data_IF_654170900884
#
_entry.id   IF_654170900884
#
_cell.length_a   1.000
_cell.length_b   1.000
_cell.length_c   1.000
_cell.angle_alpha   90.00
_cell.angle_beta   90.00
_cell.angle_gamma   90.00
#
_symmetry.space_group_name_H-M   'P 1'
#
loop_
_entity.id
_entity.type
_entity.pdbx_description
1 polymer ?
#
# COMPACT_ATOMS: atom_id res chain seq x y z
N UNK A 1 -24.55 -8.32 12.26
CA UNK A 1 -23.05 -8.48 12.64
C UNK A 1 -22.10 -7.43 11.49
N UNK A 2 -21.40 -6.62 12.33
CA UNK A 2 -20.64 -5.63 11.76
C UNK A 2 -19.42 -6.54 11.08
N UNK A 3 -19.20 -6.55 9.65
CA UNK A 3 -18.21 -6.69 9.07
C UNK A 3 -16.94 -6.13 9.12
N UNK A 4 -15.73 -6.65 9.61
CA UNK A 4 -14.63 -6.17 9.66
C UNK A 4 -13.28 -6.80 8.46
N UNK A 5 -13.20 -5.81 7.79
CA UNK A 5 -12.53 -6.22 6.00
C UNK A 5 -10.80 -5.51 6.46
N UNK A 6 -10.18 -6.68 6.87
CA UNK A 6 -8.93 -6.34 6.55
C UNK A 6 -7.88 -6.42 5.24
N UNK A 7 -7.43 -5.24 4.94
CA UNK A 7 -6.66 -5.33 3.71
C UNK A 7 -4.87 -5.02 4.12
N UNK A 8 -4.14 -5.62 3.35
CA UNK A 8 -2.79 -5.90 3.97
C UNK A 8 -2.19 -5.38 2.72
N UNK A 9 -1.09 -4.73 2.86
CA UNK A 9 0.08 -3.93 2.02
C UNK A 9 1.14 -3.93 2.37
N UNK A 10 1.54 -4.14 1.35
CA UNK A 10 3.54 -3.99 1.35
C UNK A 10 4.10 -3.00 1.01
N UNK A 11 4.36 -2.16 2.02
CA UNK A 11 5.66 -0.77 1.59
C UNK A 11 6.50 -0.83 0.40
N UNK A 12 6.77 -0.26 -0.31
CA UNK A 12 7.49 -0.13 -1.32
C UNK A 12 9.06 -0.28 0.20
N UNK A 13 10.33 -0.39 -0.58
CA UNK A 13 11.97 -0.42 -0.17
C UNK A 13 12.22 0.99 0.07
N UNK A 14 12.65 0.83 1.31
CA UNK A 14 12.63 2.79 1.81
C UNK A 14 13.75 3.18 1.22
N UNK A 15 15.10 2.63 0.63
CA UNK A 15 15.69 2.84 -0.09
C UNK A 15 15.73 2.60 -1.40
N UNK A 16 15.26 3.33 -2.77
CA UNK A 16 15.63 3.34 -3.85
C UNK A 16 16.80 2.59 -4.81
N UNK A 17 18.00 2.99 -3.77
CA UNK A 17 19.54 2.60 -4.47
C UNK A 17 19.88 1.66 -3.75
N UNK A 18 19.22 0.73 -3.63
CA UNK A 18 19.17 -1.02 -2.67
C UNK A 18 20.51 -1.57 -3.72
N UNK A 19 21.74 -1.76 -2.69
CA UNK A 19 22.29 -3.19 -3.68
C UNK A 19 21.40 -4.43 -4.19
N UNK A 20 22.37 -4.96 -4.91
CA UNK A 20 21.92 -5.84 -6.00
C UNK A 20 21.74 -6.75 -4.79
N UNK A 21 22.36 -7.52 -3.79
CA UNK A 21 22.02 -8.23 -2.44
C UNK A 21 21.14 -7.89 -1.58
N UNK A 22 20.93 -6.56 -1.50
CA UNK A 22 19.67 -6.00 -1.00
C UNK A 22 18.43 -6.38 -1.37
N UNK A 23 18.27 -6.17 -2.62
CA UNK A 23 17.44 -6.96 -3.52
C UNK A 23 16.62 -8.30 -3.56
N UNK A 24 17.96 -9.08 -3.48
CA UNK A 24 18.26 -10.71 -3.38
C UNK A 24 17.28 -11.22 -2.20
N UNK A 25 17.70 -10.41 -1.01
CA UNK A 25 17.75 -10.61 0.50
C UNK A 25 16.20 -10.68 0.48
N UNK A 26 15.73 -9.22 0.40
CA UNK A 26 14.46 -9.47 0.16
C UNK A 26 13.42 -10.15 -0.70
N UNK A 27 14.24 -10.58 -1.71
CA UNK A 27 12.96 -11.48 -2.43
C UNK A 27 13.53 -13.01 -2.11
N UNK A 28 14.62 -13.33 -1.20
CA UNK A 28 13.93 -14.81 -0.69
C UNK A 28 13.61 -14.90 1.04
N UNK A 29 13.51 -13.47 1.46
CA UNK A 29 12.80 -13.55 2.81
C UNK A 29 11.63 -13.16 3.03
N UNK A 30 11.26 -12.22 1.89
CA UNK A 30 9.68 -11.52 2.01
C UNK A 30 8.93 -12.67 0.52
N UNK A 31 9.39 -11.65 -0.29
CA UNK A 31 8.68 -11.39 -2.11
C UNK A 31 8.35 -13.27 -1.99
N UNK A 32 9.31 -13.92 -2.03
CA UNK A 32 8.95 -15.32 -2.27
C UNK A 32 8.62 -16.40 -1.57
N UNK A 33 8.21 -16.25 -0.20
CA UNK A 33 7.65 -16.77 0.41
C UNK A 33 6.05 -16.22 0.92
N UNK A 34 6.09 -15.30 0.26
CA UNK A 34 4.88 -14.37 0.52
C UNK A 34 4.46 -15.03 -0.82
N UNK A 35 4.56 -14.61 -1.69
CA UNK A 35 3.76 -15.01 -3.33
C UNK A 35 3.69 -16.42 -3.42
N UNK A 36 4.55 -18.04 -2.66
CA UNK A 36 4.03 -18.66 -2.27
C UNK A 36 2.98 -19.07 -1.32
N UNK A 37 2.79 -18.14 -0.33
CA UNK A 37 1.94 -18.35 0.62
C UNK A 37 0.80 -17.89 -0.26
N UNK A 38 0.73 -17.30 -0.81
CA UNK A 38 -0.52 -16.31 -1.50
C UNK A 38 -1.36 -17.14 -2.29
N UNK A 39 -0.69 -17.74 -3.30
CA UNK A 39 -1.15 -18.88 -4.39
C UNK A 39 -1.40 -20.19 -3.91
N UNK A 40 -0.84 -20.65 -2.37
CA UNK A 40 -1.54 -21.41 -1.69
C UNK A 40 -2.52 -21.15 -1.00
N UNK A 41 -3.03 -19.70 -0.82
CA UNK A 41 -4.17 -19.50 -0.42
C UNK A 41 -5.61 -18.25 -1.12
N UNK A 42 -5.83 -18.98 -2.09
CA UNK A 42 -6.84 -17.87 -2.14
C UNK A 42 -7.67 -16.85 -1.93
N UNK A 43 -8.13 -17.24 -0.81
CA UNK A 43 -8.92 -16.79 -0.27
C UNK A 43 -8.27 -15.07 0.64
N UNK A 44 -6.96 -15.32 0.39
CA UNK A 44 -6.07 -14.53 1.27
C UNK A 44 -5.88 -13.26 0.38
N UNK A 45 -5.78 -12.39 0.17
CA UNK A 45 -5.54 -11.12 -0.56
C UNK A 45 -4.92 -9.75 0.24
N UNK A 46 -4.16 -9.71 -0.92
CA UNK A 46 -2.86 -8.37 -0.18
C UNK A 46 -2.57 -7.72 -1.48
N UNK A 47 -2.31 -5.96 -1.06
CA UNK A 47 -1.44 -4.96 -2.30
C UNK A 47 0.18 -4.93 -1.93
N UNK A 48 0.49 -4.82 -3.07
CA UNK A 48 2.05 -4.78 -3.38
C UNK A 48 2.47 -3.37 -3.94
N UNK A 49 3.39 -2.90 -3.06
CA UNK A 49 4.18 -1.67 -3.45
C UNK A 49 5.34 -1.82 -3.84
N UNK A 50 6.00 -1.15 -5.48
CA UNK A 50 7.04 -1.63 -5.68
C UNK A 50 7.82 -0.35 -6.40
N UNK A 51 9.43 -0.30 -5.56
CA UNK A 51 9.87 0.68 -7.12
C UNK A 51 10.19 0.79 -8.12
N UNK A 52 11.02 1.33 -9.08
CA UNK A 52 11.76 0.52 -10.65
C UNK A 52 12.43 -0.10 -10.71
N UNK A 53 13.42 0.54 -9.89
CA UNK A 53 14.42 -0.32 -9.20
C UNK A 53 14.39 -1.74 -9.08
N UNK A 54 13.22 -2.35 -8.23
CA UNK A 54 12.73 -3.24 -7.90
C UNK A 54 12.17 -4.16 -9.37
N UNK A 55 11.06 -3.53 -9.60
CA UNK A 55 10.90 -4.40 -10.94
C UNK A 55 11.71 -4.54 -11.68
N UNK A 56 12.87 -3.40 -11.90
CA UNK A 56 13.59 -3.78 -12.98
C UNK A 56 14.84 -4.47 -12.81
N UNK A 57 15.01 -5.38 -11.32
CA UNK A 57 15.64 -6.42 -10.59
C UNK A 57 14.99 -7.60 -10.99
N UNK A 58 13.38 -8.07 -10.45
CA UNK A 58 12.98 -8.90 -10.77
C UNK A 58 12.56 -9.52 -12.30
N UNK A 59 12.68 -8.09 -13.20
CA UNK A 59 12.57 -8.57 -14.66
C UNK A 59 13.90 -9.38 -14.82
N UNK A 60 14.83 -8.65 -14.97
CA UNK A 60 16.04 -9.98 -14.91
C UNK A 60 17.06 -10.54 -14.65
N UNK A 61 15.93 -10.67 -12.87
CA UNK A 61 16.90 -12.13 -12.36
C UNK A 61 15.84 -12.72 -11.93
N UNK A 62 14.53 -12.38 -11.42
CA UNK A 62 13.69 -13.29 -10.52
C UNK A 62 12.13 -13.07 -11.77
N UNK A 63 12.22 -13.47 -12.98
CA UNK A 63 11.66 -13.10 -13.73
C UNK A 63 9.85 -14.24 -13.01
N UNK A 64 10.35 -15.43 -12.60
CA UNK A 64 9.36 -15.84 -11.97
C UNK A 64 8.01 -15.33 -11.38
N UNK A 65 8.94 -14.63 -10.38
CA UNK A 65 8.23 -13.61 -9.59
C UNK A 65 6.86 -13.04 -10.21
N UNK A 66 7.40 -12.35 -10.92
CA UNK A 66 6.10 -11.47 -11.85
C UNK A 66 5.42 -12.16 -12.81
N UNK A 67 5.74 -13.25 -12.76
CA UNK A 67 4.31 -14.25 -13.51
C UNK A 67 3.71 -14.94 -12.19
N UNK A 68 4.52 -14.89 -11.15
CA UNK A 68 3.45 -15.32 -9.99
C UNK A 68 2.32 -14.26 -10.04
N UNK A 69 2.88 -12.43 -9.37
CA UNK A 69 2.29 -11.48 -9.04
C UNK A 69 1.13 -11.19 -10.20
N UNK A 70 1.37 -11.32 -11.93
CA UNK A 70 0.67 -11.33 -12.57
C UNK A 70 -0.45 -12.12 -12.74
N UNK A 71 -0.21 -13.46 -12.31
CA UNK A 71 -1.63 -14.24 -12.10
C UNK A 71 -2.30 -13.94 -10.95
N UNK A 72 -2.09 -13.46 -9.45
CA UNK A 72 -2.32 -13.21 -8.51
C UNK A 72 -3.23 -12.07 -9.00
N UNK A 73 -2.85 -11.08 -9.98
CA UNK A 73 -3.61 -9.95 -9.92
C UNK A 73 -5.01 -10.30 -10.98
N UNK A 74 -4.54 -10.75 -11.86
CA UNK A 74 -5.29 -11.32 -12.39
C UNK A 74 -6.22 -12.33 -12.33
N UNK A 75 -6.47 -13.24 -11.39
CA UNK A 75 -6.85 -13.47 -10.15
C UNK A 75 -7.85 -12.68 -8.97
N UNK A 76 -7.63 -11.34 -9.31
CA UNK A 76 -7.56 -10.03 -8.27
C UNK A 76 -7.74 -10.69 -6.94
N UNK A 77 -6.87 -11.39 -6.77
CA UNK A 77 -6.38 -11.77 -5.22
C UNK A 77 -5.03 -10.56 -4.71
N UNK A 78 -4.31 -9.93 -5.57
CA UNK A 78 -3.41 -9.14 -5.54
C UNK A 78 -3.61 -7.62 -6.28
N UNK A 79 -3.70 -6.72 -5.66
CA UNK A 79 -3.18 -5.14 -6.44
C UNK A 79 -1.48 -4.66 -6.44
N UNK A 80 -1.32 -4.04 -7.29
CA UNK A 80 -0.32 -3.32 -7.75
C UNK A 80 -0.43 -1.95 -7.38
N UNK A 81 0.26 -1.55 -6.17
CA UNK A 81 0.00 0.03 -5.99
C UNK A 81 1.08 0.43 -7.15
N UNK A 82 0.76 1.90 -7.25
CA UNK A 82 1.70 3.08 -7.73
C UNK A 82 2.73 3.53 -6.40
N UNK A 83 3.32 4.39 -7.47
CA UNK A 83 4.47 5.22 -6.79
C UNK A 83 4.77 6.00 -7.76
N UNK A 84 6.52 6.60 -6.55
CA UNK A 84 7.13 7.11 -7.76
C UNK A 84 8.69 6.03 -8.35
N UNK A 85 8.87 6.15 -9.26
CA UNK A 85 9.96 5.14 -9.79
C UNK A 85 11.05 4.86 -9.10
N UNK A 86 11.59 6.19 -8.91
CA UNK A 86 12.59 6.35 -8.02
C UNK A 86 11.93 6.48 -6.48
N UNK A 87 10.85 6.55 -6.21
CA UNK A 87 10.10 6.67 -4.07
C UNK A 87 10.82 8.29 -4.14
N UNK A 88 10.27 9.28 -4.81
CA UNK A 88 10.62 10.43 -3.83
C UNK A 88 9.72 10.78 -3.12
N UNK A 89 10.00 11.96 -2.41
CA UNK A 89 9.36 12.63 -1.45
C UNK A 89 8.61 13.77 -2.38
N UNK A 90 6.98 13.31 -2.87
CA UNK A 90 6.50 13.79 -3.85
C UNK A 90 6.86 15.42 -3.87
N UNK A 91 5.78 15.96 -2.25
CA UNK A 91 5.52 17.52 -2.21
C UNK A 91 7.27 17.86 -1.89
N UNK A 92 8.57 17.59 -2.22
CA UNK A 92 9.85 17.96 -2.70
C UNK A 92 9.90 18.14 -4.01
N UNK A 93 9.61 17.58 -4.83
CA UNK A 93 9.64 17.78 -5.87
C UNK A 93 9.22 18.60 -7.28
N UNK A 94 9.17 19.03 -8.41
CA UNK A 94 8.40 19.52 -9.25
C UNK A 94 7.20 18.82 -9.67
N UNK A 95 6.21 20.09 -10.10
CA UNK A 95 4.99 18.64 -10.46
C UNK A 95 4.84 18.12 -11.90
N UNK A 96 5.64 18.67 -12.70
CA UNK A 96 6.08 17.97 -13.71
C UNK A 96 6.29 16.64 -13.57
N UNK A 97 7.47 17.14 -12.44
CA UNK A 97 8.51 15.49 -12.26
C UNK A 97 7.50 14.39 -11.63
N UNK A 98 6.95 15.10 -10.48
CA UNK A 98 5.47 13.96 -10.35
C UNK A 98 5.22 12.93 -10.88
N UNK A 99 4.39 14.02 -11.90
CA UNK A 99 3.90 13.02 -12.93
C UNK A 99 4.84 12.19 -13.69
N UNK A 100 6.18 12.31 -14.27
CA UNK A 100 7.27 11.52 -14.83
C UNK A 100 7.20 10.65 -14.07
N UNK A 101 7.35 10.60 -12.59
CA UNK A 101 7.82 9.56 -11.51
C UNK A 101 6.61 8.45 -11.65
N UNK A 102 5.48 9.27 -11.15
CA UNK A 102 4.18 8.12 -11.38
C UNK A 102 4.20 7.29 -12.48
N UNK A 103 3.86 8.18 -13.90
CA UNK A 103 3.66 7.83 -15.18
C UNK A 103 4.54 6.36 -15.68
N UNK A 104 6.00 6.26 -15.13
CA UNK A 104 6.69 5.58 -15.65
C UNK A 104 6.87 4.53 -15.04
N UNK A 105 6.63 4.55 -13.63
CA UNK A 105 6.27 3.47 -12.60
C UNK A 105 5.05 2.80 -13.07
N UNK A 106 3.64 3.35 -13.53
CA UNK A 106 2.37 3.17 -13.72
C UNK A 106 2.98 2.04 -14.90
N UNK A 107 3.50 2.54 -15.95
CA UNK A 107 3.97 2.32 -17.13
C UNK A 107 4.37 0.72 -17.05
N UNK A 108 5.36 0.78 -16.34
CA UNK A 108 6.24 -0.50 -16.04
C UNK A 108 5.38 -1.74 -15.51
N UNK A 109 4.25 -0.88 -14.78
CA UNK A 109 3.84 -1.77 -13.89
C UNK A 109 2.85 -2.48 -15.03
N UNK A 110 2.13 -1.87 -15.28
CA UNK A 110 1.18 -2.51 -16.49
C UNK A 110 1.63 -3.40 -17.76
N UNK A 111 3.46 -3.16 -18.09
CA UNK A 111 3.99 -3.82 -19.02
C UNK A 111 3.89 -4.99 -18.57
N UNK A 112 4.67 -5.19 -16.92
CA UNK A 112 5.17 -6.49 -16.34
C UNK A 112 3.81 -7.28 -15.75
N UNK A 113 3.07 -6.31 -15.26
CA UNK A 113 1.72 -7.23 -14.48
C UNK A 113 0.27 -6.80 -15.49
N UNK A 114 -0.04 -6.38 -16.42
CA UNK A 114 -0.76 -6.21 -17.16
C UNK A 114 -1.88 -5.51 -16.96
N UNK A 115 -2.00 -4.67 -15.51
CA UNK A 115 -3.14 -3.98 -14.98
C UNK A 115 -2.09 -2.61 -14.80
N UNK A 116 -2.56 -1.30 -15.37
CA UNK A 116 -2.31 -0.23 -14.13
C UNK A 116 -2.65 0.23 -12.90
N UNK A 117 -2.04 0.44 -11.80
CA UNK A 117 -2.20 1.07 -10.63
C UNK A 117 -3.86 1.76 -10.71
N UNK A 118 -3.95 2.03 -10.04
CA UNK A 118 -5.66 2.42 -9.31
C UNK A 118 -5.28 3.02 -8.07
N UNK A 119 -4.91 2.46 -7.08
CA UNK A 119 -4.30 2.94 -5.81
C UNK A 119 -2.95 3.38 -5.83
N UNK A 120 -2.08 4.28 -4.88
CA UNK A 120 -1.09 4.94 -4.70
C UNK A 120 -0.58 4.21 -3.00
N UNK A 121 1.14 4.48 -2.95
CA UNK A 121 1.13 4.26 -1.89
C UNK A 121 2.75 5.14 -1.87
N UNK A 122 2.57 6.54 -1.24
CA UNK A 122 3.76 7.26 -0.98
C UNK A 122 4.74 7.30 -0.26
N UNK A 123 6.28 7.56 -0.51
CA UNK A 123 7.13 7.12 0.24
C UNK A 123 6.93 8.10 1.50
N UNK A 124 7.46 7.85 2.30
CA UNK A 124 7.43 8.55 3.70
C UNK A 124 6.18 8.75 4.37
N UNK A 125 4.94 8.03 3.86
CA UNK A 125 3.74 8.72 4.01
C UNK A 125 3.45 10.07 3.93
N UNK A 126 4.32 10.78 3.33
CA UNK A 126 4.30 12.35 2.89
C UNK A 126 3.59 12.66 1.51
N UNK A 127 2.53 13.70 2.34
CA UNK A 127 1.34 14.35 1.96
C UNK A 127 1.28 15.40 1.34
N UNK A 128 0.98 16.18 0.63
CA UNK A 128 0.24 17.64 0.30
C UNK A 128 -0.73 17.47 -0.61
N UNK A 129 -1.19 18.33 0.05
CA UNK A 129 -3.39 18.42 -0.71
C UNK A 129 -2.59 19.31 -2.47
N UNK A 130 -1.89 19.86 -2.97
CA UNK A 130 -1.49 19.77 -4.24
C UNK A 130 -1.01 18.49 -4.89
N UNK A 131 -0.88 17.96 -4.58
CA UNK A 131 -0.48 15.83 -5.01
C UNK A 131 -1.94 15.64 -5.23
N UNK A 132 -2.85 16.04 -4.87
CA UNK A 132 -4.53 15.68 -5.47
C UNK A 132 -4.58 16.03 -7.01
N UNK A 133 -4.30 16.99 -7.61
CA UNK A 133 -3.89 17.53 -8.95
C UNK A 133 -3.23 15.93 -9.93
N UNK A 134 -2.29 16.57 -9.46
CA UNK A 134 -1.18 15.49 -9.67
C UNK A 134 -1.32 13.53 -10.15
N UNK A 135 -2.05 13.60 -9.22
CA UNK A 135 -2.29 12.03 -8.59
C UNK A 135 -3.43 11.27 -9.61
N UNK A 136 -4.22 12.23 -9.31
CA UNK A 136 -5.80 12.10 -10.29
C UNK A 136 -5.56 12.34 -12.26
N UNK A 137 -4.57 13.10 -11.81
CA UNK A 137 -4.23 13.25 -13.34
C UNK A 137 -3.56 11.80 -14.26
N UNK A 138 -2.62 11.77 -13.21
CA UNK A 138 -2.35 9.83 -13.82
C UNK A 138 -3.05 9.31 -13.67
N UNK A 139 -4.38 9.10 -13.30
CA UNK A 139 -5.61 8.21 -13.17
C UNK A 139 -5.40 7.19 -12.32
N UNK A 140 -4.96 7.98 -10.87
CA UNK A 140 -4.92 7.15 -9.77
C UNK A 140 -6.54 7.78 -9.06
N UNK A 141 -7.12 6.81 -8.36
CA UNK A 141 -8.26 6.78 -7.88
C UNK A 141 -8.09 7.43 -6.46
N UNK A 142 -7.38 6.37 -5.28
CA UNK A 142 -6.76 6.57 -3.94
C UNK A 142 -5.58 6.45 -3.57
N UNK A 143 -5.53 6.78 -2.27
CA UNK A 143 -3.73 7.10 -1.79
C UNK A 143 -4.26 6.24 -0.60
N UNK A 144 -2.96 5.26 0.23
CA UNK A 144 -2.58 4.62 1.16
C UNK A 144 -1.81 5.39 2.00
N UNK A 145 -2.28 6.18 3.05
CA UNK A 145 -1.90 7.28 3.70
C UNK A 145 -1.97 6.48 5.32
N UNK A 146 -0.39 6.98 6.41
CA UNK A 146 -0.45 6.38 7.40
C UNK A 146 -1.67 7.58 8.27
N UNK A 147 -2.38 6.59 8.75
CA UNK A 147 -3.15 7.89 9.98
C UNK A 147 -2.78 8.47 10.63
N UNK A 148 -1.35 9.05 10.94
CA UNK A 148 -0.45 10.26 11.90
C UNK A 148 -0.52 11.43 10.90
N UNK A 149 -0.64 11.04 9.58
CA UNK A 149 -0.54 11.51 8.74
C UNK A 149 -1.60 12.59 8.60
N UNK A 150 -2.81 12.28 8.11
CA UNK A 150 -3.83 12.74 7.95
C UNK A 150 -3.74 13.94 8.64
N UNK A 151 -4.45 15.54 8.08
CA UNK A 151 -4.83 16.58 9.11
C UNK A 151 -6.05 16.74 9.97
N UNK A 152 -6.56 16.05 10.34
CA UNK A 152 -7.78 15.66 11.16
C UNK A 152 -7.62 14.85 12.44
N UNK A 153 -7.85 15.40 13.57
CA UNK A 153 -8.03 14.38 14.71
C UNK A 153 -9.13 13.65 15.20
N UNK A 154 -10.38 13.78 14.09
CA UNK A 154 -11.85 13.24 14.28
C UNK A 154 -11.73 12.15 13.50
N UNK A 155 -11.20 11.72 12.24
CA UNK A 155 -11.28 10.91 11.59
C UNK A 155 -10.19 10.33 10.92
N UNK A 156 -9.40 9.52 11.80
CA UNK A 156 -7.68 8.46 11.96
C UNK A 156 -7.97 7.51 11.33
N UNK A 157 -9.48 7.24 10.71
CA UNK A 157 -9.30 5.29 10.25
C UNK A 157 -10.57 5.38 9.55
N UNK A 158 -11.51 6.32 8.83
CA UNK A 158 -12.33 6.30 7.87
C UNK A 158 -11.84 6.51 6.68
N UNK A 159 -12.34 5.83 5.67
CA UNK A 159 -11.64 6.49 4.58
C UNK A 159 -11.85 8.74 4.31
N UNK A 160 -11.67 9.05 3.30
CA UNK A 160 -11.72 10.58 3.23
C UNK A 160 -11.76 11.00 2.42
N UNK A 161 -12.35 11.45 1.56
CA UNK A 161 -12.25 12.45 0.25
C UNK A 161 -11.43 14.05 0.33
N UNK A 162 -9.98 13.58 -0.15
CA UNK A 162 -9.61 15.02 -0.40
C UNK A 162 -9.73 16.24 -1.57
N UNK A 163 -9.98 17.29 -1.40
CA UNK A 163 -10.07 17.96 -2.67
C UNK A 163 -9.39 19.05 -2.69
N UNK A 164 -8.82 19.48 -4.15
CA UNK A 164 -8.50 20.60 -4.47
C UNK A 164 -8.27 21.11 -5.99
N UNK A 165 -8.60 22.02 -5.95
CA UNK A 165 -8.53 22.44 -7.36
C UNK A 165 -9.79 21.89 -8.47
N UNK A 166 -10.84 21.57 -7.79
CA UNK A 166 -12.15 21.42 -8.54
C UNK A 166 -11.72 19.41 -8.55
N UNK A 167 -10.65 18.79 -8.36
CA UNK A 167 -9.90 17.52 -8.43
C UNK A 167 -9.87 16.45 -6.84
N UNK A 168 -10.68 15.54 -6.82
CA UNK A 168 -10.89 14.83 -5.55
C UNK A 168 -9.95 13.38 -5.61
N UNK A 169 -9.55 12.78 -4.42
CA UNK A 169 -8.97 11.91 -4.40
C UNK A 169 -9.63 10.97 -3.41
N UNK A 170 -9.71 9.73 -3.25
CA UNK A 170 -9.70 9.41 -1.53
C UNK A 170 -8.24 8.92 -1.28
N UNK A 171 -8.92 9.01 0.00
CA UNK A 171 -7.26 8.46 1.00
C UNK A 171 -8.22 7.54 1.84
N UNK A 172 -7.34 6.34 2.17
CA UNK A 172 -7.49 4.96 2.87
C UNK A 172 -6.23 5.25 4.02
N UNK A 173 -6.90 5.48 5.18
CA UNK A 173 -5.58 5.30 6.55
C UNK A 173 -5.41 4.18 7.09
N UNK A 174 -4.10 4.05 6.66
CA UNK A 174 -3.00 3.30 6.99
C UNK A 174 -3.02 3.05 8.76
N UNK A 175 -2.40 1.97 9.76
CA UNK A 175 -2.71 1.72 10.93
C UNK A 175 -1.30 0.94 11.33
N UNK A 176 -0.27 1.39 10.77
CA UNK A 176 1.01 0.85 10.56
C UNK A 176 1.56 0.27 12.41
N UNK A 177 1.24 1.28 12.83
CA UNK A 177 2.08 1.47 14.04
C UNK A 177 1.29 1.14 15.51
N UNK A 178 0.29 0.40 14.93
CA UNK A 178 -0.90 -0.28 16.00
C UNK A 178 -0.76 -1.74 16.57
N UNK A 179 0.31 -2.71 15.92
CA UNK A 179 0.51 -4.14 15.61
C UNK A 179 2.06 -3.75 15.44
N UNK A 180 2.36 -4.73 16.98
CA UNK A 180 3.96 -5.43 17.29
C UNK A 180 3.72 -6.86 16.71
N UNK A 181 4.03 -6.93 14.77
CA UNK A 181 4.23 -8.05 14.76
C UNK A 181 4.94 -9.08 15.02
N UNK A 182 5.80 -8.43 15.34
CA UNK A 182 7.25 -9.72 16.14
C UNK A 182 6.49 -10.18 17.50
N UNK A 183 5.77 -9.68 18.43
CA UNK A 183 5.60 -10.19 19.83
C UNK A 183 4.34 -10.34 19.84
N UNK A 184 3.11 -10.86 18.63
CA UNK A 184 1.92 -11.29 18.62
C UNK A 184 1.54 -12.65 18.07
N UNK A 185 0.80 -13.34 19.15
CA UNK A 185 0.42 -14.83 18.18
C UNK A 185 -0.93 -13.90 17.73
N UNK A 186 -1.40 -15.14 17.03
CA UNK A 186 -2.50 -15.08 15.91
C UNK A 186 -3.88 -14.39 16.85
N UNK A 187 -3.83 -15.17 17.86
CA UNK A 187 -4.84 -14.53 18.84
C UNK A 187 -4.63 -13.17 19.55
N UNK A 188 -2.90 -13.08 19.46
CA UNK A 188 -3.24 -11.48 20.13
C UNK A 188 -3.29 -10.36 18.82
N UNK A 189 -3.51 -10.77 17.77
CA UNK A 189 -3.37 -9.83 16.60
C UNK A 189 -4.83 -9.61 16.91
N UNK A 190 -5.42 -10.67 16.64
CA UNK A 190 -7.09 -10.38 16.61
C UNK A 190 -7.77 -9.87 17.53
N UNK A 191 -7.25 -10.31 18.71
CA UNK A 191 -7.41 -9.59 20.18
C UNK A 191 -7.35 -7.48 19.48
N UNK A 192 -6.23 -7.83 19.37
CA UNK A 192 -5.84 -5.78 19.25
C UNK A 192 -6.12 -5.30 18.42
N UNK A 193 -6.98 -6.38 16.92
CA UNK A 193 -7.67 -5.48 16.19
C UNK A 193 -9.24 -5.18 16.57
N UNK A 194 -9.78 -6.46 17.38
CA UNK A 194 -11.18 -6.13 17.98
C UNK A 194 -11.37 -4.81 18.62
N UNK A 195 -10.34 -4.97 19.88
CA UNK A 195 -10.28 -3.65 20.15
C UNK A 195 -10.09 -2.34 19.38
N UNK A 196 -9.00 -2.47 18.67
CA UNK A 196 -9.01 -1.33 18.18
C UNK A 196 -10.40 -0.64 17.30
N UNK A 197 -10.71 -1.59 16.50
CA UNK A 197 -12.45 -1.66 16.35
C UNK A 197 -13.31 -1.24 16.86
N UNK A 198 -13.10 -1.38 18.10
CA UNK A 198 -14.47 -0.98 19.08
C UNK A 198 -13.32 0.69 19.57
N UNK A 199 -12.17 0.78 19.82
CA UNK A 199 -11.89 2.28 19.82
C UNK A 199 -11.75 3.23 19.24
N UNK A 200 -12.18 2.74 17.84
CA UNK A 200 -12.83 3.57 16.57
C UNK A 200 -14.31 4.01 16.57
N UNK A 201 -14.87 2.72 17.14
CA UNK A 201 -16.78 3.34 17.01
C UNK A 201 -16.45 3.76 18.39
N UNK A 202 -15.92 3.95 19.32
CA UNK A 202 -16.51 5.10 20.75
C UNK A 202 -15.99 6.16 19.95
N UNK A 203 -14.95 6.14 19.11
CA UNK A 203 -14.74 8.27 18.90
C UNK A 203 -15.26 8.55 17.94
N UNK A 204 -16.31 7.79 17.50
CA UNK A 204 -16.82 8.62 15.94
C UNK A 204 -18.27 7.60 15.74
N UNK A 205 -19.27 8.57 16.58
CA UNK A 205 -20.60 8.24 16.04
C UNK A 205 -21.47 8.11 14.87
N UNK A 206 -20.27 8.75 14.08
CA UNK A 206 -21.07 8.13 12.28
C UNK A 206 -20.62 6.87 12.13
N UNK A 207 -19.40 6.50 12.61
CA UNK A 207 -19.17 4.74 12.92
C UNK A 207 -20.25 4.02 12.83
N UNK A 208 -21.22 4.35 14.26
CA UNK A 208 -21.95 3.68 14.43
C UNK A 208 -23.22 3.16 13.33
N UNK A 209 -23.45 3.68 12.61
CA UNK A 209 -24.44 3.02 11.76
C UNK A 209 -23.60 2.32 10.52
N UNK A 210 -22.92 2.51 10.18
CA UNK A 210 -22.08 1.87 9.18
C UNK A 210 -22.12 0.33 9.22
N UNK A 211 -22.44 -0.95 8.95
CA UNK A 211 -21.90 -2.15 8.88
C UNK A 211 -20.60 -2.74 8.86
N UNK A 212 -20.32 -2.27 7.96
CA UNK A 212 -19.04 -2.55 7.38
C UNK A 212 -17.81 -1.98 7.93
N UNK A 213 -16.64 -2.22 8.11
CA UNK A 213 -15.23 -1.28 8.37
C UNK A 213 -13.94 -2.00 7.86
N UNK A 214 -13.12 -0.87 7.48
CA UNK A 214 -12.17 -1.71 6.74
C UNK A 214 -10.90 -1.01 7.42
N UNK A 215 -9.86 -1.60 7.53
CA UNK A 215 -8.93 -1.41 8.65
C UNK A 215 -7.65 -1.73 7.32
N UNK A 216 -6.76 -1.08 6.90
CA UNK A 216 -5.00 -0.85 6.12
C UNK A 216 -4.47 -1.25 6.84
N UNK A 217 -3.42 -2.07 6.79
CA UNK A 217 -1.87 -2.28 7.28
C UNK A 217 -1.28 -2.15 6.29
N UNK A 218 -0.33 -1.49 6.44
CA UNK A 218 1.03 -1.36 5.64
C UNK A 218 2.11 -1.96 6.35
N UNK A 219 2.29 -2.66 6.09
CA UNK A 219 3.86 -3.45 6.05
C UNK A 219 5.03 -3.09 5.80
N UNK A 220 6.19 -2.73 6.29
CA UNK A 220 7.41 -2.29 6.22
C UNK A 220 8.33 -3.94 5.74
N UNK A 221 9.15 -4.09 5.14
CA UNK A 221 10.26 -4.92 5.01
C UNK A 221 10.89 -5.43 6.03
N UNK A 222 11.13 -4.41 7.59
CA UNK A 222 12.05 -4.76 8.57
C UNK A 222 10.60 -5.60 9.63
N UNK A 223 9.44 -5.09 8.98
CA UNK A 223 8.13 -6.16 9.97
C UNK A 223 8.02 -7.60 9.31
N UNK A 224 8.58 -7.66 8.28
CA UNK A 224 8.66 -8.57 7.76
C UNK A 224 8.85 -9.58 7.40
N UNK A 225 10.63 -9.13 7.44
CA UNK A 225 11.91 -10.49 8.09
C UNK A 225 12.10 -10.66 9.53
N UNK A 226 11.68 -12.03 9.55
CA UNK A 226 11.73 -13.00 10.54
C UNK A 226 13.01 -12.99 11.80
#
# INVERSE_FOLDING_TARGET
MNSIYVCFNIKPVSNCLESSDALEENYQEIYKPLCKFLYSHPDFAMSFSFTGPQLNYFKKRKNEILLILKELVERKQSEILGGGFYNPIFPLIYPVDRNGQIDTLSTEIRQQLGKRPRGIQLFADSWDSSLVNNLQSSGLEYVLLDSHNIPSNKIKYLPIVMSDMGKSIEIYPTVSDLIDFKSLSVKDFSANLIKLVEKMEKKDKYLQNDPERIVTISLSHEQLKV
#
